data_IF_203235154258
#
_entry.id   IF_203235154258
#
_cell.length_a   1.000
_cell.length_b   1.000
_cell.length_c   1.000
_cell.angle_alpha   90.00
_cell.angle_beta   90.00
_cell.angle_gamma   90.00
#
_symmetry.space_group_name_H-M   'P 1'
#
loop_
_entity.id
_entity.type
_entity.pdbx_description
1 polymer ?
#
# COMPACT_ATOMS: atom_id res chain seq x y z
N UNK A 1 68.03 46.84 24.95
CA UNK A 1 68.61 45.96 25.98
C UNK A 1 68.06 44.80 25.85
N UNK A 2 69.14 43.48 25.44
CA UNK A 2 69.21 42.31 25.52
C UNK A 2 68.47 41.32 26.39
N UNK A 3 68.13 40.04 25.96
CA UNK A 3 69.11 39.26 25.12
C UNK A 3 67.86 37.93 25.72
N UNK A 4 66.99 37.14 24.18
CA UNK A 4 66.69 36.09 24.76
C UNK A 4 66.27 35.33 23.22
N UNK A 5 67.32 35.12 22.35
CA UNK A 5 67.14 34.26 20.96
C UNK A 5 67.95 33.07 21.73
N UNK A 6 67.40 31.44 20.77
CA UNK A 6 68.10 30.76 21.19
C UNK A 6 67.03 29.66 22.13
N UNK A 7 67.05 28.81 22.11
CA UNK A 7 66.43 27.52 23.09
C UNK A 7 65.04 27.53 22.55
N UNK A 8 63.86 26.67 21.75
CA UNK A 8 63.51 25.53 21.54
C UNK A 8 63.16 25.67 20.37
N UNK A 9 64.35 25.54 19.41
CA UNK A 9 64.25 25.04 17.88
C UNK A 9 63.46 23.06 17.70
N UNK A 10 63.41 22.64 18.94
CA UNK A 10 62.93 21.10 19.20
C UNK A 10 62.07 20.71 19.82
N UNK A 11 60.54 22.01 19.52
CA UNK A 11 58.90 21.16 19.46
C UNK A 11 58.16 20.67 18.14
N UNK A 12 58.89 21.36 17.10
CA UNK A 12 58.34 21.40 16.21
C UNK A 12 58.19 20.38 15.21
N UNK A 13 58.45 19.32 15.57
CA UNK A 13 58.88 17.38 14.81
C UNK A 13 58.44 16.36 15.69
N UNK A 14 57.40 16.46 16.37
CA UNK A 14 56.47 15.50 17.43
C UNK A 14 55.15 15.69 17.35
N UNK A 15 54.70 15.92 16.36
CA UNK A 15 52.74 16.18 16.21
C UNK A 15 52.62 15.72 14.37
N UNK A 16 53.61 15.37 13.84
CA UNK A 16 52.93 14.58 12.49
C UNK A 16 52.79 12.75 12.86
N UNK A 17 52.41 12.29 13.66
CA UNK A 17 52.86 10.99 13.92
C UNK A 17 51.42 10.61 14.57
N UNK A 18 50.32 10.94 14.58
CA UNK A 18 49.01 10.67 15.04
C UNK A 18 47.58 11.23 13.87
N UNK A 19 48.66 10.82 12.23
CA UNK A 19 47.92 10.74 11.21
C UNK A 19 47.36 8.96 10.91
N UNK A 20 45.68 8.55 11.44
CA UNK A 20 44.98 7.72 10.41
C UNK A 20 45.17 6.16 11.56
N UNK A 21 44.23 6.25 12.94
CA UNK A 21 43.38 5.27 13.23
C UNK A 21 41.94 5.62 13.56
N UNK A 22 41.40 6.92 13.36
CA UNK A 22 39.92 6.78 14.14
C UNK A 22 38.75 6.94 13.12
N UNK A 23 39.02 6.55 11.70
CA UNK A 23 37.64 7.12 10.65
C UNK A 23 37.79 5.76 9.88
N UNK A 24 37.85 4.35 10.72
CA UNK A 24 37.00 3.23 9.51
C UNK A 24 35.92 2.63 10.85
N UNK A 25 35.32 3.62 11.37
CA UNK A 25 33.78 3.01 11.97
C UNK A 25 32.72 3.51 10.99
N UNK A 26 32.75 2.27 9.85
CA UNK A 26 31.59 2.14 8.65
C UNK A 26 30.53 2.02 9.28
N UNK A 27 29.97 3.03 8.21
CA UNK A 27 28.16 3.00 8.61
C UNK A 27 27.48 2.00 8.65
N UNK A 28 27.62 0.74 9.98
CA UNK A 28 26.72 -0.29 9.90
C UNK A 28 25.52 0.67 10.38
N UNK A 29 24.99 0.82 9.46
CA UNK A 29 23.06 1.50 9.80
C UNK A 29 22.37 0.30 10.51
N UNK A 30 21.68 -0.40 10.87
CA UNK A 30 21.47 -1.31 11.56
C UNK A 30 20.36 -1.21 10.76
N UNK A 31 20.45 -2.81 10.03
CA UNK A 31 19.67 -2.87 8.89
C UNK A 31 18.19 -3.08 9.56
N UNK A 32 17.28 -2.53 8.80
CA UNK A 32 15.87 -2.52 8.91
C UNK A 32 15.17 -3.93 9.05
N UNK A 33 15.15 -4.10 10.11
CA UNK A 33 14.87 -6.02 9.71
C UNK A 33 13.53 -6.33 9.05
N UNK A 34 13.93 -7.03 7.49
CA UNK A 34 13.01 -7.32 6.74
C UNK A 34 11.99 -8.11 7.35
N UNK A 35 10.83 -8.10 7.76
CA UNK A 35 9.79 -9.25 7.91
C UNK A 35 9.46 -10.04 6.85
N UNK A 36 10.04 -11.39 6.65
CA UNK A 36 9.68 -12.16 5.06
C UNK A 36 8.30 -12.68 5.33
N UNK A 37 7.34 -12.43 6.15
CA UNK A 37 6.03 -12.30 6.17
C UNK A 37 5.20 -11.13 6.47
N UNK A 38 4.11 -10.86 5.61
CA UNK A 38 2.80 -9.99 5.92
C UNK A 38 3.01 -9.51 7.41
N UNK A 39 3.12 -8.36 7.89
CA UNK A 39 2.76 -8.26 9.13
C UNK A 39 1.86 -7.09 9.25
N UNK A 40 0.43 -7.68 9.55
CA UNK A 40 -0.53 -6.44 9.09
C UNK A 40 -0.87 -5.83 10.83
N UNK A 41 -0.72 -4.42 10.45
CA UNK A 41 -0.45 -3.83 11.41
C UNK A 41 -1.90 -2.83 10.75
N UNK A 42 -3.24 -2.96 11.67
CA UNK A 42 -4.38 -2.86 11.37
C UNK A 42 -4.62 -1.27 11.89
N UNK A 43 -3.53 -1.03 13.08
CA UNK A 43 -3.44 0.48 13.69
C UNK A 43 -2.93 1.60 13.02
N UNK A 44 -2.26 1.15 12.22
CA UNK A 44 -1.02 2.27 11.38
C UNK A 44 -1.19 2.08 9.50
N UNK A 45 -2.22 1.58 9.36
CA UNK A 45 -2.16 1.19 7.89
C UNK A 45 -3.08 2.54 7.13
N UNK A 46 -2.46 3.13 6.36
CA UNK A 46 -3.23 4.48 5.65
C UNK A 46 -4.52 4.03 5.07
N UNK A 47 -5.28 4.71 5.44
CA UNK A 47 -6.44 4.48 4.53
C UNK A 47 -6.26 4.07 3.11
N UNK A 48 -6.66 3.23 2.65
CA UNK A 48 -6.15 2.09 2.03
C UNK A 48 -5.50 3.48 0.19
N UNK A 49 -4.30 3.22 -0.22
CA UNK A 49 -4.50 4.55 -1.31
C UNK A 49 -5.38 4.33 -2.08
N UNK A 50 -6.34 4.91 -1.86
CA UNK A 50 -7.52 5.00 -3.44
C UNK A 50 -6.88 5.93 -4.38
N UNK A 51 -7.18 5.29 -5.58
CA UNK A 51 -7.11 5.86 -6.82
C UNK A 51 -7.50 6.88 -7.05
N UNK A 52 -6.83 8.11 -7.52
CA UNK A 52 -6.87 9.54 -7.12
C UNK A 52 -8.89 9.74 -7.93
N UNK A 53 -9.63 9.59 -7.70
CA UNK A 53 -11.15 9.83 -7.57
C UNK A 53 -11.83 11.49 -7.31
N UNK A 54 -12.26 11.88 -8.42
CA UNK A 54 -13.21 13.12 -7.78
C UNK A 54 -14.79 12.82 -7.32
N UNK A 55 -14.73 13.01 -6.02
CA UNK A 55 -15.56 12.65 -5.11
C UNK A 55 -16.14 11.30 -4.43
N UNK A 56 -17.24 11.17 -3.89
CA UNK A 56 -17.59 10.03 -2.51
C UNK A 56 -18.85 9.31 -3.16
N UNK A 57 -19.48 7.79 -3.34
CA UNK A 57 -20.54 7.32 -2.73
C UNK A 57 -20.86 7.22 -1.29
N UNK A 58 -22.04 7.27 -0.99
CA UNK A 58 -22.17 6.93 0.54
C UNK A 58 -22.66 5.32 0.20
N UNK A 59 -21.77 5.07 1.34
CA UNK A 59 -21.89 3.24 1.80
C UNK A 59 -22.36 2.66 3.36
N UNK A 60 -23.65 2.19 3.32
CA UNK A 60 -23.83 1.73 4.69
C UNK A 60 -23.15 0.44 5.45
N UNK A 61 -21.84 1.15 5.66
CA UNK A 61 -21.05 -0.37 6.06
C UNK A 61 -21.50 -0.99 7.25
N UNK A 62 -22.57 -0.74 8.24
CA UNK A 62 -23.46 -1.35 9.22
C UNK A 62 -24.61 -1.42 9.10
N UNK A 63 -25.19 -0.75 8.13
CA UNK A 63 -26.88 -0.76 8.30
C UNK A 63 -27.17 0.85 9.03
N UNK A 64 -27.08 1.38 9.49
CA UNK A 64 -26.78 2.43 10.58
C UNK A 64 -26.28 3.52 10.08
N UNK A 65 -25.67 3.76 9.58
CA UNK A 65 -24.79 4.68 9.18
C UNK A 65 -24.45 4.94 7.96
N UNK A 66 -24.31 6.37 7.02
CA UNK A 66 -23.85 6.09 6.05
C UNK A 66 -22.84 6.95 6.16
N UNK A 67 -21.74 6.55 5.00
CA UNK A 67 -20.05 6.74 5.51
C UNK A 67 -19.68 6.97 4.07
N UNK A 68 -19.15 8.42 3.46
CA UNK A 68 -18.08 8.46 2.20
C UNK A 68 -17.26 7.80 2.31
N UNK A 69 -17.39 6.81 1.08
CA UNK A 69 -16.64 6.25 0.35
C UNK A 69 -16.27 6.71 -0.94
N UNK A 70 -14.72 6.80 -1.20
CA UNK A 70 -13.74 7.57 -2.83
C UNK A 70 -14.57 6.82 -3.66
N UNK A 71 -14.27 7.14 -4.70
CA UNK A 71 -14.14 6.22 -5.81
C UNK A 71 -12.96 5.83 -6.12
N UNK A 72 -12.99 5.03 -7.19
CA UNK A 72 -11.90 3.69 -7.42
C UNK A 72 -11.51 3.10 -6.39
N UNK A 73 -11.92 2.81 -5.23
CA UNK A 73 -11.90 2.02 -3.97
C UNK A 73 -12.59 0.67 -3.91
N UNK A 74 -12.00 -0.27 -2.75
CA UNK A 74 -12.70 -1.18 -2.10
C UNK A 74 -13.32 -1.27 -1.53
N UNK A 75 -14.39 -1.69 -1.52
CA UNK A 75 -15.73 -1.93 -0.15
C UNK A 75 -15.51 -3.16 0.49
N UNK A 76 -14.89 -3.62 1.48
CA UNK A 76 -15.56 -4.66 2.14
C UNK A 76 -16.78 -4.58 2.93
N UNK A 77 -17.33 -5.54 2.14
CA UNK A 77 -19.16 -5.35 2.50
C UNK A 77 -19.27 -6.65 3.63
N UNK A 78 -18.23 -7.30 3.82
CA UNK A 78 -18.35 -8.03 5.08
C UNK A 78 -17.44 -7.25 6.21
N UNK A 79 -17.69 -7.51 7.37
CA UNK A 79 -17.49 -6.77 8.57
C UNK A 79 -16.32 -7.80 8.67
N UNK A 80 -16.64 -9.11 8.82
CA UNK A 80 -15.56 -9.76 9.41
C UNK A 80 -14.35 -9.94 8.84
N UNK A 81 -14.04 -9.22 7.54
CA UNK A 81 -12.61 -9.20 7.20
C UNK A 81 -11.79 -8.19 7.77
N UNK A 82 -12.48 -7.17 8.48
CA UNK A 82 -11.86 -5.96 8.57
C UNK A 82 -10.19 -5.84 9.18
N UNK A 83 -10.42 -6.74 10.37
CA UNK A 83 -9.03 -7.41 10.79
C UNK A 83 -8.53 -8.69 10.86
N UNK A 84 -9.00 -9.48 9.80
CA UNK A 84 -8.49 -10.44 8.96
C UNK A 84 -7.68 -10.10 7.62
N UNK A 85 -8.18 -9.43 6.81
CA UNK A 85 -7.53 -9.36 5.44
C UNK A 85 -7.11 -7.65 5.59
N UNK A 86 -6.04 -7.55 4.99
CA UNK A 86 -5.77 -5.72 4.60
C UNK A 86 -5.70 -5.97 2.80
N UNK A 87 -6.62 -4.58 2.41
CA UNK A 87 -6.28 -4.53 0.74
C UNK A 87 -4.55 -3.68 0.83
N UNK A 88 -4.17 -4.28 0.18
CA UNK A 88 -2.67 -3.38 -0.17
C UNK A 88 -2.38 -2.59 -1.46
N UNK A 89 -3.13 -2.65 -1.99
CA UNK A 89 -3.17 -1.92 -3.89
C UNK A 89 -4.57 -2.19 -4.41
N UNK A 90 -4.47 -1.09 -4.53
CA UNK A 90 -5.90 -0.89 -5.79
C UNK A 90 -5.47 -0.42 -6.68
N UNK A 91 -5.73 -0.48 -8.05
CA UNK A 91 -5.41 0.26 -9.48
C UNK A 91 -6.75 0.28 -10.09
N UNK A 92 -6.89 1.33 -11.12
CA UNK A 92 -7.58 1.88 -12.47
C UNK A 92 -6.13 2.16 -13.35
N UNK A 93 -5.96 1.27 -14.53
CA UNK A 93 -5.47 1.78 -15.32
C UNK A 93 -6.33 1.46 -16.78
N UNK A 94 -5.69 2.46 -18.01
CA UNK A 94 -6.25 2.27 -19.32
C UNK A 94 -5.64 0.92 -20.09
N UNK A 95 -5.64 0.30 -20.45
CA UNK A 95 -5.41 -1.63 -21.61
C UNK A 95 -5.29 -0.31 -22.18
N UNK A 96 -4.66 -1.16 -23.31
CA UNK A 96 -4.30 -0.67 -24.99
C UNK A 96 -5.16 -0.24 -25.75
N UNK A 97 -6.65 -1.26 -25.50
CA UNK A 97 -7.41 -1.25 -25.97
C UNK A 97 -8.44 -0.28 -25.68
N UNK A 98 -8.00 1.08 -24.62
CA UNK A 98 -8.82 1.95 -23.80
C UNK A 98 -9.68 1.32 -22.59
N UNK A 99 -9.78 0.09 -22.44
CA UNK A 99 -10.89 -0.07 -21.45
C UNK A 99 -10.29 0.00 -20.02
N UNK A 100 -10.92 0.37 -19.38
CA UNK A 100 -10.84 0.29 -17.54
C UNK A 100 -10.44 -1.22 -16.85
N UNK A 101 -8.89 -1.43 -16.86
CA UNK A 101 -8.47 -2.78 -16.02
C UNK A 101 -8.58 -2.04 -14.45
N UNK A 102 -8.98 -3.23 -13.76
CA UNK A 102 -9.29 -3.23 -12.56
C UNK A 102 -8.18 -4.22 -11.67
N UNK A 103 -7.05 -3.64 -11.19
CA UNK A 103 -6.58 -4.65 -10.14
C UNK A 103 -6.70 -4.22 -8.84
N UNK A 104 -6.70 -5.37 -7.74
CA UNK A 104 -6.69 -5.36 -6.48
C UNK A 104 -5.80 -6.52 -5.79
N UNK A 105 -4.95 -6.05 -4.78
CA UNK A 105 -4.06 -6.87 -4.07
C UNK A 105 -4.98 -7.09 -2.78
N UNK A 106 -4.55 -8.41 -2.03
CA UNK A 106 -5.23 -8.35 -0.59
C UNK A 106 -4.02 -9.58 -0.03
N UNK A 107 -4.06 -9.16 1.19
CA UNK A 107 -3.34 -9.45 2.45
C UNK A 107 -4.03 -10.66 3.31
N UNK A 108 -3.85 -11.62 3.30
CA UNK A 108 -4.79 -12.35 4.00
C UNK A 108 -3.60 -12.45 5.29
N UNK A 109 -4.12 -11.84 6.70
CA UNK A 109 -3.77 -11.82 8.11
C UNK A 109 -4.10 -12.79 8.93
N UNK A 110 -4.16 -13.51 8.80
CA UNK A 110 -4.99 -15.09 9.69
C UNK A 110 -3.86 -15.90 9.91
N UNK A 111 -3.79 -16.72 10.15
CA UNK A 111 -2.97 -17.89 10.44
C UNK A 111 -3.61 -19.32 9.85
N UNK A 112 -5.08 -18.95 8.91
CA UNK A 112 -5.59 -20.08 8.27
C UNK A 112 -5.94 -19.87 7.00
N UNK A 113 -6.46 -20.66 5.89
CA UNK A 113 -6.35 -20.27 4.77
C UNK A 113 -8.01 -19.38 4.37
N UNK A 114 -8.04 -18.72 3.57
CA UNK A 114 -9.29 -17.81 3.55
C UNK A 114 -9.66 -18.02 2.50
N UNK A 115 -11.22 -17.76 2.10
CA UNK A 115 -11.36 -17.40 0.11
C UNK A 115 -12.48 -15.73 0.73
N UNK A 116 -12.40 -15.17 -0.43
CA UNK A 116 -12.70 -14.03 -0.62
C UNK A 116 -13.23 -14.01 -1.68
N UNK A 117 -14.66 -13.44 -2.40
CA UNK A 117 -15.32 -13.13 -3.17
C UNK A 117 -14.96 -11.86 -3.77
N UNK A 118 -15.01 -11.04 -4.82
CA UNK A 118 -14.52 -9.67 -5.22
C UNK A 118 -15.63 -9.61 -6.75
N UNK A 119 -16.19 -8.43 -6.48
CA UNK A 119 -16.84 -8.33 -7.75
C UNK A 119 -16.64 -6.28 -8.22
N UNK A 120 -16.53 -5.86 -9.06
CA UNK A 120 -16.50 -4.83 -9.63
C UNK A 120 -17.80 -4.06 -10.25
N UNK A 121 -18.42 -2.83 -9.49
CA UNK A 121 -19.03 -1.70 -10.07
C UNK A 121 -18.70 -1.07 -11.01
N UNK A 122 -18.95 -0.73 -12.32
CA UNK A 122 -17.89 0.59 -13.28
C UNK A 122 -19.47 1.53 -12.88
N UNK A 123 -18.27 2.59 -12.64
CA UNK A 123 -19.01 3.96 -12.89
C UNK A 123 -18.51 5.00 -14.24
N UNK A 124 -19.71 5.84 -14.44
CA UNK A 124 -18.98 6.88 -15.68
C UNK A 124 -18.34 8.31 -14.93
N UNK A 125 -18.66 9.00 -15.56
CA UNK A 125 -18.43 10.08 -15.12
C UNK A 125 -19.38 10.98 -14.00
N UNK A 126 -20.66 10.62 -14.13
CA UNK A 126 -21.91 10.98 -12.97
C UNK A 126 -21.78 10.30 -12.07
N UNK A 127 -20.55 9.37 -12.20
CA UNK A 127 -21.00 8.51 -10.89
C UNK A 127 -22.02 7.29 -10.74
N UNK A 128 -22.64 7.44 -12.47
CA UNK A 128 -23.82 6.40 -12.51
C UNK A 128 -23.15 4.78 -13.23
N UNK A 129 -23.87 3.84 -12.61
CA UNK A 129 -23.58 2.39 -12.56
C UNK A 129 -23.52 2.55 -14.90
N UNK A 130 -22.30 2.24 -14.79
CA UNK A 130 -22.09 2.40 -16.47
C UNK A 130 -22.28 1.13 -17.17
N UNK A 131 -22.33 -0.02 -16.34
CA UNK A 131 -22.25 -1.43 -16.74
C UNK A 131 -23.12 -2.34 -15.81
N UNK A 132 -23.53 -3.71 -16.12
CA UNK A 132 -24.41 -4.36 -15.06
C UNK A 132 -22.89 -4.95 -14.41
N UNK A 133 -23.33 -5.19 -13.09
CA UNK A 133 -22.20 -5.28 -12.09
C UNK A 133 -22.04 -6.95 -12.30
N UNK A 134 -20.69 -6.65 -12.16
CA UNK A 134 -19.52 -7.87 -12.47
C UNK A 134 -20.05 -9.60 -11.41
N UNK A 135 -20.18 -10.60 -11.94
CA UNK A 135 -19.56 -11.83 -11.20
C UNK A 135 -19.08 -11.57 -9.72
N UNK A 136 -18.97 -12.49 -9.09
CA UNK A 136 -18.42 -12.72 -7.90
C UNK A 136 -17.29 -13.55 -8.34
N UNK A 137 -16.24 -12.75 -8.32
CA UNK A 137 -15.01 -14.07 -8.36
C UNK A 137 -14.13 -14.49 -7.39
N UNK A 138 -13.93 -15.45 -7.55
CA UNK A 138 -13.10 -16.16 -5.97
C UNK A 138 -11.67 -15.67 -6.38
N UNK A 139 -11.28 -15.83 -4.50
CA UNK A 139 -10.08 -15.35 -4.57
C UNK A 139 -9.61 -16.37 -3.07
N UNK A 140 -8.47 -17.10 -3.30
CA UNK A 140 -8.21 -18.59 -2.60
C UNK A 140 -6.29 -17.69 -2.12
N UNK A 141 -7.11 -17.45 -0.53
CA UNK A 141 -5.53 -17.11 -0.10
C UNK A 141 -4.96 -18.33 1.42
N UNK A 142 -3.73 -18.98 0.96
CA UNK A 142 -3.54 -18.97 1.89
C UNK A 142 -2.78 -18.11 3.33
N UNK A 143 -2.79 -18.58 4.60
CA UNK A 143 -2.06 -17.85 5.66
C UNK A 143 -0.85 -17.37 5.50
N UNK A 144 -1.41 -15.91 5.78
CA UNK A 144 -0.15 -15.28 5.88
C UNK A 144 0.05 -14.63 4.21
N UNK A 145 -0.82 -14.51 3.33
CA UNK A 145 -0.03 -14.30 1.96
C UNK A 145 -1.19 -13.70 1.16
N UNK A 146 -0.80 -13.39 0.25
CA UNK A 146 -1.35 -12.42 -0.78
C UNK A 146 -2.25 -12.94 -1.82
N UNK A 147 -3.78 -12.22 -2.28
CA UNK A 147 -4.46 -12.68 -3.04
C UNK A 147 -4.49 -11.41 -4.24
N UNK A 148 -4.79 -11.78 -5.25
CA UNK A 148 -5.02 -10.55 -6.56
C UNK A 148 -6.22 -11.21 -6.96
N UNK A 149 -7.29 -9.85 -6.95
CA UNK A 149 -8.28 -9.66 -7.89
C UNK A 149 -8.35 -8.89 -9.27
N UNK A 150 -8.53 -9.29 -10.52
CA UNK A 150 -8.56 -8.11 -11.57
C UNK A 150 -10.17 -8.70 -12.28
N UNK A 151 -10.44 -7.23 -12.75
CA UNK A 151 -11.71 -6.88 -13.89
C UNK A 151 -11.36 -6.19 -15.32
N UNK A 152 -11.86 -5.96 -15.90
CA UNK A 152 -11.50 -5.44 -17.12
C UNK A 152 -13.15 -4.99 -17.48
N UNK A 153 -12.95 -3.73 -18.09
CA UNK A 153 -14.78 -3.05 -18.54
C UNK A 153 -14.58 -3.32 -19.91
N UNK A 154 -15.97 -3.28 -20.42
CA UNK A 154 -16.80 -3.52 -21.76
C UNK A 154 -17.59 -2.63 -21.81
N UNK A 155 -17.98 -1.93 -21.73
CA UNK A 155 -18.54 -0.80 -22.51
C UNK A 155 -17.75 0.09 -22.94
N UNK A 156 -18.07 0.64 -24.35
CA UNK A 156 -17.77 2.13 -24.68
C UNK A 156 -18.62 2.55 -25.47
N UNK A 157 -18.28 4.30 -24.38
CA UNK A 157 -16.55 4.66 -23.97
C UNK A 157 -16.46 4.32 -22.75
N UNK A 158 -15.20 4.10 -22.03
CA UNK A 158 -15.01 2.89 -21.23
C UNK A 158 -15.48 4.11 -19.79
N UNK A 159 -15.40 2.85 -18.87
CA UNK A 159 -15.74 3.87 -17.25
C UNK A 159 -14.72 4.75 -16.86
N UNK A 160 -15.09 5.68 -15.94
CA UNK A 160 -14.64 6.67 -15.31
C UNK A 160 -13.44 6.01 -13.82
N UNK A 161 -14.76 5.73 -13.15
CA UNK A 161 -14.24 5.07 -12.25
C UNK A 161 -15.16 3.26 -12.03
N UNK A 162 -14.87 2.96 -10.73
CA UNK A 162 -15.47 1.37 -10.38
C UNK A 162 -15.07 1.41 -8.86
N UNK A 163 -16.21 0.48 -8.25
CA UNK A 163 -16.06 0.15 -6.91
C UNK A 163 -15.76 -1.32 -6.80
N UNK A 164 -14.88 -1.98 -6.33
CA UNK A 164 -14.62 -3.53 -6.10
C UNK A 164 -15.69 -3.60 -4.44
N UNK A 165 -16.45 -4.24 -4.66
CA UNK A 165 -17.09 -5.07 -3.26
C UNK A 165 -16.22 -6.42 -3.43
N UNK A 166 -16.02 -6.52 -1.96
CA UNK A 166 -15.62 -7.86 -1.21
C UNK A 166 -15.98 -8.32 0.12
N UNK A 167 -16.64 -9.72 0.21
CA UNK A 167 -16.81 -10.40 1.39
C UNK A 167 -15.96 -11.52 1.19
N UNK A 168 -16.45 -12.27 2.07
CA UNK A 168 -16.07 -13.60 2.67
C UNK A 168 -16.62 -14.95 1.93
N UNK A 169 -16.27 -15.96 1.74
CA UNK A 169 -17.23 -16.56 1.12
C UNK A 169 -17.57 -17.56 2.40
N UNK A 170 -18.82 -17.70 2.70
CA UNK A 170 -19.45 -18.29 3.49
C UNK A 170 -19.91 -20.11 2.78
#
# INVERSE_FOLDING_TARGET
MNCALLRIASLLRALAAIAIVGLIAACASPGIPHSTHPECNFRGAPDGVTPRGDGSYLFPPDGRSMVPLPLSTVSLTDYTLRNRMLVQQVQGRRDTSGNLSVFVRYVNCTDYPMIVESRTQFLDAQQAPSEPVTGWKRTVMPPKSLGNYQEVSVRQPPPHNFIVEVREQS
#
